data_IF_846950376472
#
_entry.id   IF_846950376472
#
_cell.length_a   1.000
_cell.length_b   1.000
_cell.length_c   1.000
_cell.angle_alpha   90.00
_cell.angle_beta   90.00
_cell.angle_gamma   90.00
#
_symmetry.space_group_name_H-M   'P 1'
#
loop_
_entity.id
_entity.type
_entity.pdbx_description
1 polymer ?
#
# COMPACT_ATOMS: atom_id res chain seq x y z
N UNK A 1 11.44 -49.63 22.70
CA UNK A 1 12.19 -48.76 22.23
C UNK A 1 12.51 -47.40 21.25
N UNK A 2 11.29 -47.05 22.08
CA UNK A 2 10.95 -45.90 21.48
C UNK A 2 12.01 -44.66 21.10
N UNK A 3 12.35 -43.96 20.45
CA UNK A 3 13.14 -42.87 19.63
C UNK A 3 12.77 -41.73 19.34
N UNK A 4 12.41 -40.72 20.50
CA UNK A 4 11.53 -39.33 20.71
C UNK A 4 12.98 -38.87 19.29
N UNK A 5 12.08 -38.16 18.18
CA UNK A 5 12.58 -37.42 17.16
C UNK A 5 12.14 -36.12 17.83
N UNK A 6 13.34 -35.23 18.12
CA UNK A 6 12.80 -33.89 18.20
C UNK A 6 12.79 -32.99 17.14
N UNK A 7 11.55 -32.53 16.79
CA UNK A 7 10.96 -31.67 16.28
C UNK A 7 11.97 -30.09 16.31
N UNK A 8 13.09 -29.85 15.43
CA UNK A 8 13.98 -28.73 15.81
C UNK A 8 12.50 -27.69 15.33
N UNK A 9 12.58 -26.76 15.45
CA UNK A 9 11.60 -25.53 15.67
C UNK A 9 12.45 -24.80 14.31
N UNK A 10 11.88 -23.95 13.18
CA UNK A 10 12.24 -23.13 12.62
C UNK A 10 13.05 -21.80 12.80
N UNK A 11 14.57 -21.55 13.39
CA UNK A 11 15.27 -20.72 13.70
C UNK A 11 15.99 -20.45 12.58
N UNK A 12 15.97 -20.68 11.65
CA UNK A 12 16.66 -20.15 10.04
C UNK A 12 16.34 -19.14 10.11
N UNK A 13 15.11 -18.44 9.50
CA UNK A 13 14.73 -17.28 8.97
C UNK A 13 15.57 -16.28 9.39
N UNK A 14 14.89 -16.11 10.55
CA UNK A 14 15.25 -14.70 11.75
C UNK A 14 16.36 -15.02 11.73
N UNK A 15 17.38 -16.08 12.11
CA UNK A 15 19.11 -16.16 12.31
C UNK A 15 19.45 -15.49 11.32
N UNK A 16 19.24 -15.65 9.69
CA UNK A 16 19.54 -15.37 8.55
C UNK A 16 19.62 -13.80 8.75
N UNK A 17 18.40 -13.16 8.81
CA UNK A 17 18.27 -11.77 8.73
C UNK A 17 18.86 -11.13 9.90
N UNK A 18 18.81 -11.69 11.00
CA UNK A 18 19.59 -10.99 11.76
C UNK A 18 21.41 -10.93 11.63
N UNK A 19 22.12 -11.96 10.66
CA UNK A 19 23.32 -12.13 10.40
C UNK A 19 23.48 -10.77 9.47
N UNK A 20 22.78 -11.07 8.55
CA UNK A 20 22.80 -10.14 7.31
C UNK A 20 23.19 -8.19 8.32
N UNK A 21 22.17 -8.17 9.10
CA UNK A 21 22.73 -6.74 9.69
C UNK A 21 23.89 -6.89 10.16
N UNK A 22 24.18 -7.76 11.38
CA UNK A 22 25.61 -7.68 11.87
C UNK A 22 26.64 -7.64 10.95
N UNK A 23 26.63 -8.16 9.81
CA UNK A 23 27.62 -8.55 8.96
C UNK A 23 27.79 -6.72 7.57
N UNK A 24 26.80 -5.70 8.04
CA UNK A 24 27.11 -4.57 7.32
C UNK A 24 27.52 -3.94 8.15
N UNK A 25 27.58 -4.06 9.08
CA UNK A 25 28.04 -3.24 10.40
C UNK A 25 29.35 -2.17 10.12
N UNK A 26 30.49 -3.58 9.99
CA UNK A 26 31.67 -3.25 9.60
C UNK A 26 32.27 -2.57 8.53
N UNK A 27 31.57 -2.97 7.01
CA UNK A 27 31.39 -2.15 6.13
C UNK A 27 30.89 -0.99 6.06
N UNK A 28 29.68 -0.94 6.76
CA UNK A 28 29.55 0.71 6.70
C UNK A 28 29.90 1.84 7.44
N UNK A 29 30.62 0.56 8.55
CA UNK A 29 31.59 1.79 9.89
C UNK A 29 32.63 2.30 8.62
N UNK A 30 33.40 1.28 8.13
CA UNK A 30 34.54 1.57 6.82
C UNK A 30 33.91 2.80 6.00
N UNK A 31 32.67 2.97 5.71
CA UNK A 31 32.65 3.48 4.92
C UNK A 31 32.20 3.46 3.35
N UNK A 32 31.70 2.04 3.26
CA UNK A 32 31.22 1.21 1.86
C UNK A 32 29.63 1.96 2.01
N UNK A 33 29.81 2.46 0.73
CA UNK A 33 28.13 3.01 0.50
C UNK A 33 27.22 1.89 0.61
N UNK A 34 26.79 0.89 -0.59
CA UNK A 34 26.22 -0.07 -0.34
C UNK A 34 25.82 -0.63 0.76
N UNK A 35 26.78 -1.25 1.77
CA UNK A 35 26.52 -0.92 2.79
C UNK A 35 25.81 -0.30 4.17
N UNK A 36 26.32 1.35 3.51
CA UNK A 36 25.70 2.00 4.54
C UNK A 36 24.14 2.00 3.77
N UNK A 37 23.59 1.59 2.40
CA UNK A 37 22.38 1.88 2.08
C UNK A 37 21.90 0.78 2.78
N UNK A 38 22.40 -0.13 2.69
CA UNK A 38 21.74 -1.72 3.22
C UNK A 38 21.25 -1.80 4.86
N UNK A 39 22.46 -1.38 5.39
CA UNK A 39 22.25 -0.77 7.06
C UNK A 39 20.99 0.01 7.55
N UNK A 40 20.91 1.68 6.38
CA UNK A 40 19.38 2.18 6.32
C UNK A 40 18.39 1.23 6.19
N UNK A 41 18.11 0.02 5.45
CA UNK A 41 17.05 -0.37 4.88
C UNK A 41 16.87 -1.35 5.97
N UNK A 42 17.85 -1.41 6.67
CA UNK A 42 16.87 -2.30 8.09
C UNK A 42 16.37 -1.77 9.00
N UNK A 43 17.31 -0.64 9.49
CA UNK A 43 16.50 0.36 10.41
C UNK A 43 15.13 1.09 9.78
N UNK A 44 15.52 1.10 8.33
CA UNK A 44 14.03 1.76 7.81
C UNK A 44 12.91 0.45 7.70
N UNK A 45 13.17 -0.43 7.73
CA UNK A 45 11.93 -1.89 7.50
C UNK A 45 11.52 -2.40 8.78
N UNK A 46 12.34 -2.62 10.20
CA UNK A 46 12.42 -3.02 10.84
C UNK A 46 13.30 -4.01 11.07
N UNK A 47 13.72 -5.01 9.54
CA UNK A 47 13.63 -6.24 9.80
C UNK A 47 15.28 -6.82 10.12
N UNK A 48 15.63 -7.83 10.95
CA UNK A 48 16.59 -7.87 11.92
C UNK A 48 17.38 -6.78 13.03
N UNK A 49 16.22 -5.82 13.14
CA UNK A 49 16.80 -4.83 14.14
C UNK A 49 15.28 -3.86 14.27
N UNK A 50 15.19 -3.25 15.79
CA UNK A 50 13.54 -2.49 15.78
C UNK A 50 13.60 -1.20 14.69
N UNK A 51 12.62 -1.00 14.00
CA UNK A 51 12.52 -0.29 12.97
C UNK A 51 13.03 1.18 13.70
N UNK A 52 13.83 2.55 13.08
CA UNK A 52 14.33 3.37 13.64
C UNK A 52 14.44 4.32 12.25
N UNK A 53 13.91 5.13 11.94
CA UNK A 53 13.69 6.30 10.73
C UNK A 53 15.13 7.38 11.05
N UNK A 54 15.23 7.70 12.29
CA UNK A 54 16.62 8.22 12.52
C UNK A 54 17.86 7.80 12.19
N UNK A 55 17.81 6.31 12.58
CA UNK A 55 18.99 5.58 12.37
C UNK A 55 19.21 5.39 10.41
N UNK A 56 17.80 5.13 10.08
CA UNK A 56 18.01 5.12 8.28
C UNK A 56 18.29 6.05 7.68
N UNK A 57 17.78 7.27 8.65
CA UNK A 57 18.06 8.60 8.10
C UNK A 57 19.59 9.20 8.06
N UNK A 58 20.19 8.88 8.77
CA UNK A 58 22.03 8.57 9.05
C UNK A 58 22.64 8.04 8.42
N UNK A 59 22.24 6.66 8.16
CA UNK A 59 22.94 5.90 6.84
C UNK A 59 22.75 6.06 5.77
N UNK A 60 20.95 6.04 5.30
CA UNK A 60 20.63 6.75 3.78
C UNK A 60 21.46 8.28 3.55
N UNK A 61 21.58 8.93 4.50
CA UNK A 61 22.78 10.46 4.09
C UNK A 61 24.00 10.15 4.18
N UNK A 62 24.52 8.93 4.86
CA UNK A 62 26.23 8.95 4.78
C UNK A 62 26.24 7.90 3.50
N UNK A 63 25.55 7.33 2.80
CA UNK A 63 25.41 6.60 1.07
C UNK A 63 25.28 7.92 0.39
N UNK A 64 24.02 8.54 0.74
CA UNK A 64 23.93 9.44 -0.36
C UNK A 64 24.51 10.54 -1.01
N UNK A 65 25.51 10.90 0.24
CA UNK A 65 26.41 12.25 0.18
C UNK A 65 28.37 11.40 -0.40
N UNK A 66 28.00 10.15 -0.74
CA UNK A 66 28.72 9.55 -1.78
C UNK A 66 28.68 9.30 -3.08
N UNK A 67 27.33 9.89 -3.15
CA UNK A 67 26.96 9.63 -4.54
C UNK A 67 25.78 8.93 -5.02
N UNK A 68 26.09 7.88 -3.98
CA UNK A 68 24.78 6.17 -4.15
C UNK A 68 23.64 6.74 -4.71
N UNK A 69 23.05 6.55 -5.72
CA UNK A 69 22.10 6.83 -6.34
C UNK A 69 20.32 6.22 -5.48
N UNK A 70 20.58 5.22 -5.17
CA UNK A 70 19.51 4.55 -4.52
C UNK A 70 19.09 5.36 -3.09
N UNK A 71 20.26 5.40 -2.36
CA UNK A 71 20.42 6.50 -1.27
C UNK A 71 19.76 7.47 -1.54
N UNK A 72 19.99 8.19 -2.12
CA UNK A 72 19.20 9.64 -2.78
C UNK A 72 18.25 9.68 -2.72
N UNK A 73 17.94 8.66 -3.41
CA UNK A 73 16.26 8.07 -3.74
C UNK A 73 15.64 7.96 -2.41
N UNK A 74 15.87 6.99 -1.32
CA UNK A 74 15.36 6.55 -0.30
C UNK A 74 15.47 8.02 0.35
N UNK A 75 16.07 9.11 0.44
CA UNK A 75 15.96 10.07 1.13
C UNK A 75 14.75 11.00 0.36
N UNK A 76 14.94 11.31 -0.61
CA UNK A 76 13.57 11.72 -1.64
C UNK A 76 12.25 10.95 -1.25
N UNK A 77 11.97 9.83 -1.13
CA UNK A 77 10.90 9.14 -0.42
C UNK A 77 10.74 9.44 1.32
N UNK A 78 11.51 9.80 2.04
CA UNK A 78 11.63 10.38 3.38
C UNK A 78 11.01 11.29 3.58
N UNK A 79 11.36 12.18 3.02
CA UNK A 79 11.00 14.05 2.99
C UNK A 79 9.67 14.05 2.50
N UNK A 80 9.60 13.13 1.43
CA UNK A 80 7.95 13.19 0.35
C UNK A 80 6.77 12.37 1.72
N UNK A 81 7.26 11.65 2.18
CA UNK A 81 6.32 10.83 3.27
C UNK A 81 6.49 10.67 4.62
N UNK A 82 7.24 11.92 5.35
CA UNK A 82 7.79 12.31 6.45
C UNK A 82 8.03 11.19 7.31
N UNK A 83 8.67 10.35 6.69
CA UNK A 83 9.27 8.86 7.41
C UNK A 83 10.71 10.07 7.96
N UNK A 84 10.89 9.65 10.06
CA UNK A 84 11.73 10.18 10.50
C UNK A 84 12.33 11.76 10.20
N UNK A 85 11.59 12.39 8.72
CA UNK A 85 11.82 14.07 8.93
C UNK A 85 10.51 14.66 8.80
N UNK A 86 10.58 16.12 8.70
CA UNK A 86 8.99 16.94 8.32
C UNK A 86 9.37 16.69 6.84
N UNK A 87 7.69 16.65 6.38
CA UNK A 87 7.45 16.35 4.99
C UNK A 87 8.02 17.71 4.19
N UNK A 88 9.05 17.57 2.94
CA UNK A 88 9.66 18.70 2.35
C UNK A 88 9.68 18.45 1.21
N UNK A 89 8.53 18.59 0.37
CA UNK A 89 8.28 18.04 -1.32
C UNK A 89 9.98 18.61 -2.08
N UNK A 90 10.45 19.98 -1.42
CA UNK A 90 10.98 20.56 -2.40
C UNK A 90 12.48 19.86 -2.11
N UNK A 91 13.23 19.08 -1.36
CA UNK A 91 13.79 18.24 -0.39
C UNK A 91 13.70 17.20 -1.65
N UNK A 92 12.92 16.55 -1.58
CA UNK A 92 12.38 15.40 -1.48
C UNK A 92 12.35 15.60 -3.46
N UNK A 93 12.57 16.41 -4.07
CA UNK A 93 12.43 16.00 -5.78
C UNK A 93 14.00 16.53 -6.02
N UNK A 94 14.83 17.07 -5.16
CA UNK A 94 15.69 17.01 -5.25
C UNK A 94 16.66 16.23 -4.90
N UNK A 95 16.19 15.17 -4.09
CA UNK A 95 17.49 14.13 -3.86
C UNK A 95 16.69 12.93 -4.83
N UNK A 96 15.55 13.22 -5.61
CA UNK A 96 15.09 12.32 -6.58
C UNK A 96 15.96 12.91 -7.74
N UNK A 97 15.75 14.17 -8.26
CA UNK A 97 16.75 14.66 -9.14
C UNK A 97 17.85 14.12 -9.19
N UNK A 98 18.58 14.05 -7.78
CA UNK A 98 20.26 13.33 -7.78
C UNK A 98 20.30 12.32 -8.50
N UNK A 99 19.41 11.65 -8.36
CA UNK A 99 19.74 10.12 -8.25
C UNK A 99 18.80 9.54 -9.84
N UNK A 100 17.83 9.89 -10.46
CA UNK A 100 17.50 10.64 -11.72
C UNK A 100 18.51 10.92 -12.48
N UNK A 101 19.51 11.85 -12.23
CA UNK A 101 20.39 12.45 -13.33
C UNK A 101 21.64 11.31 -13.12
N UNK A 102 21.78 10.52 -12.09
CA UNK A 102 22.56 9.56 -12.16
C UNK A 102 22.04 8.45 -13.38
N UNK A 103 20.87 8.23 -13.69
CA UNK A 103 19.98 7.04 -14.56
C UNK A 103 19.43 6.36 -13.80
N UNK A 104 19.62 6.53 -12.09
CA UNK A 104 18.25 5.39 -11.57
C UNK A 104 17.22 5.82 -11.67
N UNK A 105 16.51 4.58 -12.60
CA UNK A 105 15.16 4.75 -13.21
C UNK A 105 14.25 4.94 -11.94
N UNK A 106 14.32 3.91 -10.77
CA UNK A 106 12.89 4.93 -9.59
C UNK A 106 13.41 6.07 -9.47
N UNK A 107 14.39 6.91 -9.60
CA UNK A 107 14.70 8.28 -9.46
C UNK A 107 13.91 9.13 -10.02
N UNK A 108 13.99 8.46 -11.46
CA UNK A 108 13.35 9.08 -12.44
C UNK A 108 11.83 9.14 -12.66
N UNK A 109 11.39 7.86 -12.49
CA UNK A 109 9.90 7.41 -12.08
C UNK A 109 9.49 8.48 -11.24
N UNK A 110 9.82 8.84 -9.74
CA UNK A 110 9.41 9.55 -8.90
C UNK A 110 9.70 10.96 -9.51
N UNK A 111 10.30 11.72 -10.43
CA UNK A 111 10.46 12.90 -10.32
C UNK A 111 9.26 13.05 -11.54
N UNK A 112 8.91 11.97 -11.78
CA UNK A 112 7.75 12.17 -13.22
C UNK A 112 6.70 12.28 -12.31
N UNK A 113 6.54 11.39 -10.73
CA UNK A 113 5.29 10.86 -10.28
C UNK A 113 5.40 13.00 -9.35
N UNK A 114 6.30 13.50 -9.33
CA UNK A 114 6.17 14.71 -8.85
C UNK A 114 6.09 15.70 -9.63
N UNK A 115 5.96 16.06 -10.55
CA UNK A 115 6.20 16.79 -11.84
C UNK A 115 4.04 16.47 -12.35
N UNK A 116 3.71 15.15 -12.50
CA UNK A 116 2.18 14.86 -12.51
C UNK A 116 1.42 15.33 -11.49
N UNK A 117 2.02 15.29 -10.28
CA UNK A 117 0.64 15.76 -9.05
C UNK A 117 1.07 16.56 -8.50
N UNK A 118 2.19 17.35 -9.35
CA UNK A 118 3.17 19.41 -9.01
C UNK A 118 3.00 19.27 -7.82
N UNK A 119 3.86 18.31 -7.08
CA UNK A 119 4.20 18.48 -5.44
C UNK A 119 5.61 18.83 -5.44
N UNK A 120 5.71 19.86 -4.89
CA UNK A 120 7.27 20.48 -5.23
C UNK A 120 7.83 20.93 -6.19
N UNK A 121 6.55 20.89 -6.61
CA UNK A 121 7.09 21.71 -8.18
C UNK A 121 5.49 21.98 -8.91
N UNK A 122 5.82 22.64 -9.96
CA UNK A 122 4.76 22.91 -10.66
C UNK A 122 4.15 21.98 -11.49
N UNK A 123 2.80 21.54 -11.17
CA UNK A 123 2.41 20.59 -12.32
C UNK A 123 2.31 20.40 -13.52
N UNK A 124 3.34 19.48 -14.27
CA UNK A 124 3.35 19.68 -15.47
C UNK A 124 3.62 18.17 -16.24
N UNK A 125 2.50 17.33 -17.05
CA UNK A 125 2.80 16.19 -17.37
C UNK A 125 3.38 16.14 -18.26
N UNK A 126 3.90 16.98 -19.05
CA UNK A 126 4.94 16.68 -20.66
C UNK A 126 6.58 16.49 -20.50
N UNK A 127 6.60 17.21 -18.84
CA UNK A 127 8.31 16.98 -17.83
C UNK A 127 7.73 15.33 -17.05
N UNK A 128 6.54 15.03 -16.67
CA UNK A 128 6.30 13.72 -16.16
C UNK A 128 6.66 12.27 -16.98
N UNK A 129 5.85 12.83 -18.13
CA UNK A 129 5.91 11.69 -19.19
C UNK A 129 7.42 11.87 -20.47
N UNK A 130 8.39 12.53 -20.45
CA UNK A 130 9.68 12.58 -20.35
C UNK A 130 10.33 12.23 -19.10
N UNK A 131 10.06 12.07 -18.39
CA UNK A 131 10.97 11.13 -17.26
C UNK A 131 10.60 9.75 -16.88
N UNK A 132 9.29 9.46 -16.64
CA UNK A 132 8.57 8.47 -17.30
C UNK A 132 9.03 7.70 -18.32
N UNK A 133 9.94 8.11 -19.28
CA UNK A 133 9.73 7.05 -20.90
C UNK A 133 11.41 7.06 -20.33
N UNK A 134 12.19 8.08 -19.98
CA UNK A 134 13.38 7.55 -18.58
C UNK A 134 13.51 6.33 -18.72
N UNK A 135 12.77 6.38 -17.34
CA UNK A 135 12.51 4.90 -16.55
C UNK A 135 12.19 4.01 -17.47
N UNK A 136 11.00 3.93 -18.57
CA UNK A 136 10.43 3.07 -18.89
C UNK A 136 11.85 2.73 -20.02
N UNK A 137 12.31 3.27 -20.53
CA UNK A 137 13.70 3.02 -21.60
C UNK A 137 14.52 2.01 -20.68
N UNK A 138 14.98 1.67 -19.14
CA UNK A 138 15.69 0.76 -18.13
C UNK A 138 14.73 -0.40 -17.88
N UNK A 139 13.18 -0.48 -18.87
CA UNK A 139 12.50 -1.44 -18.33
C UNK A 139 11.57 -1.99 -16.55
N UNK A 140 11.40 -0.47 -16.72
CA UNK A 140 10.74 -0.15 -15.48
C UNK A 140 8.94 0.06 -14.96
N UNK A 141 8.58 -1.26 -15.40
CA UNK A 141 6.84 -1.65 -15.40
C UNK A 141 6.10 -0.40 -14.99
N UNK A 142 6.59 -0.03 -13.93
CA UNK A 142 5.51 1.09 -13.19
C UNK A 142 5.69 1.93 -14.18
N UNK A 143 6.62 2.36 -14.64
CA UNK A 143 7.11 3.79 -15.44
C UNK A 143 6.50 3.44 -17.04
N UNK A 144 6.61 2.43 -17.61
CA UNK A 144 6.09 2.36 -18.54
C UNK A 144 4.16 2.48 -18.84
N UNK A 145 3.47 1.77 -17.76
CA UNK A 145 2.33 1.90 -17.34
C UNK A 145 1.73 3.09 -17.18
N UNK A 146 2.57 3.89 -16.52
CA UNK A 146 2.71 5.43 -16.11
C UNK A 146 2.94 6.10 -17.36
N UNK A 147 3.40 5.89 -18.73
CA UNK A 147 3.42 6.30 -20.18
C UNK A 147 2.19 6.21 -20.63
N UNK A 148 1.95 5.27 -20.94
CA UNK A 148 0.05 4.39 -21.27
C UNK A 148 -0.71 5.28 -20.75
N UNK A 149 -0.61 5.27 -19.41
CA UNK A 149 -2.18 6.46 -19.02
C UNK A 149 -1.93 7.39 -19.21
N UNK A 150 -0.38 8.10 -19.53
CA UNK A 150 -0.75 9.77 -19.69
C UNK A 150 -1.36 9.68 -21.35
N UNK A 151 -0.99 8.54 -22.71
CA UNK A 151 -1.27 8.45 -23.72
C UNK A 151 -2.80 8.39 -23.84
N UNK A 152 -3.41 7.64 -22.82
CA UNK A 152 -4.76 6.90 -23.03
C UNK A 152 -5.56 8.55 -22.16
N UNK A 153 -4.76 8.91 -21.33
CA UNK A 153 -5.90 10.30 -20.90
C UNK A 153 -6.23 11.67 -21.89
N UNK A 154 -4.73 11.42 -22.63
CA UNK A 154 -4.55 12.65 -23.51
C UNK A 154 -4.12 13.75 -22.63
N UNK A 155 -3.31 13.77 -20.89
CA UNK A 155 -2.80 14.47 -20.40
C UNK A 155 -1.60 15.93 -21.43
N UNK A 156 -1.98 16.77 -21.82
CA UNK A 156 -1.06 17.62 -22.02
C UNK A 156 -0.26 17.62 -23.23
N UNK A 157 -0.85 15.81 -24.18
CA UNK A 157 -0.32 14.97 -24.66
C UNK A 157 -1.80 15.05 -25.54
N UNK A 158 -1.65 14.67 -26.85
CA UNK A 158 -2.77 14.18 -27.95
C UNK A 158 -2.95 13.01 -27.30
N UNK A 159 -4.27 12.24 -27.13
CA UNK A 159 -5.08 11.57 -26.95
C UNK A 159 -4.54 10.12 -27.65
N UNK A 160 -4.24 9.29 -27.43
CA UNK A 160 -3.12 7.98 -28.59
C UNK A 160 -3.20 6.59 -27.64
N UNK A 161 -5.09 6.15 -28.13
CA UNK A 161 -5.29 5.01 -27.19
C UNK A 161 -4.25 3.79 -28.25
N UNK A 162 -3.48 4.34 -29.36
CA UNK A 162 -2.45 2.90 -29.89
C UNK A 162 -1.55 2.91 -29.52
N UNK A 163 -0.35 4.60 -29.03
CA UNK A 163 0.10 4.22 -27.79
C UNK A 163 0.33 4.03 -26.24
N UNK A 164 -0.77 3.98 -25.97
CA UNK A 164 -1.43 3.56 -24.56
C UNK A 164 -1.10 1.91 -24.65
N UNK A 165 -1.90 1.40 -25.39
CA UNK A 165 -2.32 0.22 -25.72
C UNK A 165 -0.53 -0.56 -25.79
N UNK A 166 0.34 0.34 -26.67
CA UNK A 166 1.36 -0.48 -26.61
C UNK A 166 2.68 -0.22 -25.28
N UNK A 167 2.53 0.07 -24.85
CA UNK A 167 3.08 0.71 -23.39
C UNK A 167 2.55 0.19 -22.20
N UNK A 168 1.50 -0.71 -22.26
CA UNK A 168 0.61 -1.22 -21.45
C UNK A 168 1.07 -2.62 -21.55
N UNK A 169 1.36 -3.13 -22.88
CA UNK A 169 1.72 -4.14 -23.35
C UNK A 169 3.07 -4.58 -22.86
N UNK A 170 3.87 -3.73 -23.02
CA UNK A 170 5.12 -3.48 -22.55
C UNK A 170 5.33 -3.92 -21.55
N UNK A 171 4.56 -2.77 -20.43
CA UNK A 171 4.69 -2.79 -19.20
C UNK A 171 4.28 -4.37 -18.49
N UNK A 172 2.80 -4.73 -19.12
CA UNK A 172 2.56 -6.39 -18.66
C UNK A 172 3.34 -7.45 -19.29
N UNK A 173 4.42 -7.35 -20.49
CA UNK A 173 5.52 -8.19 -21.00
C UNK A 173 6.24 -8.16 -19.78
N UNK A 174 6.04 -7.41 -18.87
CA UNK A 174 7.43 -7.19 -17.15
C UNK A 174 6.48 -7.31 -16.35
N UNK A 175 5.21 -8.35 -16.72
CA UNK A 175 4.44 -8.86 -15.38
C UNK A 175 3.66 -7.69 -14.23
N UNK A 176 3.38 -6.53 -14.69
CA UNK A 176 2.30 -5.88 -14.24
C UNK A 176 1.11 -5.65 -14.07
N UNK A 177 0.55 -6.17 -13.41
CA UNK A 177 -0.76 -6.77 -13.06
C UNK A 177 -1.58 -5.51 -13.84
N UNK A 178 -1.35 -4.36 -12.96
CA UNK A 178 -1.96 -3.00 -13.39
C UNK A 178 -1.99 -2.79 -14.80
N UNK A 179 -1.12 -2.66 -16.05
CA UNK A 179 -1.38 -2.54 -17.18
C UNK A 179 -1.73 -3.62 -17.63
N UNK A 180 -2.13 -4.66 -17.56
CA UNK A 180 -2.84 -6.17 -17.36
C UNK A 180 -4.14 -6.07 -17.69
N UNK A 181 -4.56 -5.38 -16.24
CA UNK A 181 -6.40 -4.87 -15.96
C UNK A 181 -6.38 -3.95 -16.63
N UNK A 182 -5.58 -2.49 -17.60
CA UNK A 182 -5.61 -1.38 -18.41
C UNK A 182 -5.91 -2.10 -20.28
N UNK A 183 -5.21 -3.27 -20.37
CA UNK A 183 -5.46 -3.55 -21.45
C UNK A 183 -7.03 -4.57 -21.85
N UNK A 184 -7.54 -5.49 -20.50
CA UNK A 184 -8.49 -5.84 -20.01
C UNK A 184 -9.61 -4.96 -20.41
N UNK A 185 -9.74 -3.25 -19.81
CA UNK A 185 -10.52 -2.31 -19.82
C UNK A 185 -10.81 -1.77 -21.96
N UNK A 186 -9.47 -1.89 -22.02
CA UNK A 186 -8.85 -1.61 -23.58
C UNK A 186 -9.69 -1.85 -24.22
N UNK A 187 -9.99 -3.26 -24.05
CA UNK A 187 -10.69 -4.17 -25.15
C UNK A 187 -12.01 -4.47 -24.52
N UNK A 188 -12.36 -4.12 -23.50
CA UNK A 188 -13.99 -3.81 -22.75
C UNK A 188 -14.32 -3.12 -23.75
N UNK A 189 -13.80 -1.18 -23.74
CA UNK A 189 -14.62 -0.50 -24.04
C UNK A 189 -14.07 0.20 -25.22
N UNK A 190 -13.46 -0.77 -26.16
CA UNK A 190 -13.34 -0.68 -27.35
C UNK A 190 -12.36 0.38 -27.80
N UNK A 191 -11.23 0.67 -26.88
CA UNK A 191 -10.46 2.04 -26.66
C UNK A 191 -9.28 1.46 -27.68
N UNK A 192 -9.79 2.21 -28.80
CA UNK A 192 -8.37 2.05 -29.93
C UNK A 192 -8.69 0.81 -30.79
N UNK A 193 -9.41 0.08 -30.86
CA UNK A 193 -9.86 -1.27 -31.34
C UNK A 193 -11.21 -1.38 -30.95
N UNK A 194 -12.07 -2.41 -32.07
CA UNK A 194 -13.38 -2.88 -31.59
C UNK A 194 -13.50 -3.43 -30.20
N UNK A 195 -14.59 -3.21 -29.66
CA UNK A 195 -14.46 -3.66 -28.03
C UNK A 195 -14.22 -5.63 -28.56
N UNK A 196 -13.63 -6.08 -27.48
CA UNK A 196 -13.72 -7.43 -27.72
C UNK A 196 -13.83 -8.11 -25.97
N UNK A 197 -14.81 -8.77 -25.75
CA UNK A 197 -15.01 -9.00 -24.00
C UNK A 197 -14.10 -10.14 -24.45
N UNK A 198 -14.13 -11.07 -24.74
CA UNK A 198 -13.19 -12.06 -25.22
C UNK A 198 -11.57 -11.85 -24.72
N UNK A 199 -11.38 -11.15 -25.05
CA UNK A 199 -9.98 -10.51 -25.39
C UNK A 199 -9.98 -10.02 -23.82
N UNK A 200 -10.59 -9.17 -23.38
CA UNK A 200 -10.73 -8.49 -22.13
C UNK A 200 -10.29 -9.26 -20.68
N UNK A 201 -11.64 -10.50 -21.43
CA UNK A 201 -11.08 -11.65 -20.33
C UNK A 201 -10.04 -12.33 -19.99
N UNK A 202 -9.33 -12.39 -21.18
CA UNK A 202 -8.45 -13.11 -21.12
C UNK A 202 -7.14 -12.54 -20.68
N UNK A 203 -6.72 -11.00 -20.62
CA UNK A 203 -6.05 -9.66 -19.95
C UNK A 203 -6.30 -9.74 -18.24
N UNK A 204 -7.95 -9.54 -17.77
CA UNK A 204 -8.14 -9.83 -16.52
C UNK A 204 -7.77 -11.45 -15.94
N UNK A 205 -8.21 -12.05 -16.38
CA UNK A 205 -7.41 -13.66 -16.05
C UNK A 205 -6.05 -13.46 -15.93
N UNK A 206 -4.85 -12.93 -16.77
CA UNK A 206 -3.29 -12.79 -16.13
C UNK A 206 -3.03 -11.84 -15.21
N UNK A 207 -4.16 -10.91 -15.31
CA UNK A 207 -3.74 -9.78 -14.06
C UNK A 207 -4.00 -10.58 -12.96
N UNK A 208 -4.92 -11.37 -12.71
CA UNK A 208 -5.79 -12.06 -11.42
C UNK A 208 -4.71 -12.93 -11.20
N UNK A 209 -4.22 -13.59 -11.93
CA UNK A 209 -2.91 -14.73 -11.62
C UNK A 209 -1.92 -13.84 -11.09
N UNK A 210 -1.61 -12.41 -11.63
CA UNK A 210 -0.48 -11.96 -10.96
C UNK A 210 -1.14 -10.86 -9.95
N UNK A 211 -2.30 -11.21 -9.51
CA UNK A 211 -2.07 -10.89 -7.91
C UNK A 211 -3.40 -9.29 -8.01
N UNK A 212 -4.03 -8.85 -9.11
CA UNK A 212 -4.85 -7.78 -9.07
C UNK A 212 -6.18 -8.15 -8.57
N UNK A 213 -6.73 -7.72 -7.42
CA UNK A 213 -8.02 -7.59 -7.05
C UNK A 213 -9.11 -6.46 -7.75
N UNK A 214 -8.53 -6.07 -8.61
CA UNK A 214 -9.35 -5.26 -9.57
C UNK A 214 -9.95 -6.37 -10.55
N UNK A 215 -8.87 -6.39 -11.29
CA UNK A 215 -9.22 -7.61 -11.67
C UNK A 215 -10.02 -8.66 -11.70
N UNK A 216 -9.79 -9.05 -10.68
CA UNK A 216 -10.92 -10.48 -10.09
C UNK A 216 -12.33 -9.71 -9.87
N UNK A 217 -12.46 -8.66 -9.39
CA UNK A 217 -13.70 -8.10 -9.70
C UNK A 217 -14.37 -7.97 -10.76
N UNK A 218 -13.88 -7.25 -12.16
CA UNK A 218 -13.92 -7.22 -13.58
C UNK A 218 -14.24 -8.34 -14.12
N UNK A 219 -13.98 -9.71 -13.85
CA UNK A 219 -13.84 -10.72 -14.03
C UNK A 219 -15.21 -11.26 -13.34
N UNK A 220 -15.34 -11.30 -12.32
CA UNK A 220 -16.82 -11.34 -11.58
C UNK A 220 -18.04 -10.79 -12.26
N UNK A 221 -17.64 -9.15 -12.64
CA UNK A 221 -18.68 -8.01 -13.05
C UNK A 221 -18.80 -8.45 -14.83
N UNK A 222 -17.85 -8.98 -15.52
CA UNK A 222 -17.96 -9.96 -16.82
C UNK A 222 -18.92 -11.15 -16.75
N UNK A 223 -19.05 -12.44 -15.83
CA UNK A 223 -20.06 -13.07 -15.86
C UNK A 223 -21.45 -12.42 -14.70
N UNK A 224 -21.00 -11.85 -14.32
CA UNK A 224 -22.82 -10.97 -13.63
C UNK A 224 -23.55 -10.80 -14.34
N UNK A 225 -22.88 -10.09 -15.53
CA UNK A 225 -23.56 -9.16 -16.70
C UNK A 225 -23.49 -9.93 -18.22
N UNK A 226 -22.98 -11.42 -18.24
CA UNK A 226 -23.13 -11.92 -19.54
C UNK A 226 -22.28 -10.98 -20.35
N UNK A 227 -21.21 -10.21 -20.23
CA UNK A 227 -20.53 -9.80 -21.44
C UNK A 227 -19.79 -10.72 -22.39
N UNK A 228 -20.21 -10.89 -23.18
CA UNK A 228 -19.28 -11.78 -23.97
C UNK A 228 -19.12 -13.09 -23.89
N UNK A 229 -19.74 -13.37 -22.57
CA UNK A 229 -19.93 -14.97 -22.20
C UNK A 229 -21.71 -15.04 -21.74
N UNK A 230 -22.14 -16.54 -21.39
CA UNK A 230 -23.20 -16.90 -21.06
C UNK A 230 -22.96 -16.12 -19.47
N UNK A 231 -24.20 -15.75 -18.63
CA UNK A 231 -24.36 -14.64 -17.72
C UNK A 231 -24.14 -16.40 -16.60
N UNK A 232 -23.21 -16.11 -15.81
CA UNK A 232 -23.04 -16.90 -14.60
C UNK A 232 -22.61 -15.93 -13.49
N UNK A 233 -23.69 -16.38 -12.51
CA UNK A 233 -23.47 -16.21 -11.33
C UNK A 233 -22.76 -16.77 -10.05
N UNK A 234 -22.68 -17.86 -10.08
CA UNK A 234 -21.85 -18.90 -9.75
C UNK A 234 -20.39 -18.44 -9.51
N UNK A 235 -20.03 -18.04 -10.85
CA UNK A 235 -18.43 -17.79 -11.52
C UNK A 235 -18.51 -16.28 -10.68
N UNK A 236 -19.20 -15.54 -10.95
CA UNK A 236 -19.38 -13.93 -10.79
C UNK A 236 -19.28 -13.77 -9.02
N UNK A 237 -19.55 -14.49 -8.31
CA UNK A 237 -19.45 -15.12 -7.03
C UNK A 237 -18.47 -15.45 -6.34
N UNK A 238 -17.84 -16.38 -7.24
CA UNK A 238 -16.70 -16.99 -6.79
C UNK A 238 -15.41 -15.63 -7.22
N UNK A 239 -15.65 -15.24 -8.15
CA UNK A 239 -14.04 -13.69 -8.23
C UNK A 239 -14.37 -12.79 -7.36
N UNK A 240 -15.64 -12.36 -7.26
CA UNK A 240 -16.21 -11.40 -6.01
C UNK A 240 -15.45 -11.79 -4.66
N UNK A 241 -16.03 -13.00 -4.18
CA UNK A 241 -15.36 -13.71 -3.09
C UNK A 241 -13.77 -13.63 -3.13
N UNK A 242 -12.97 -13.70 -4.33
CA UNK A 242 -11.33 -13.82 -4.28
C UNK A 242 -11.05 -12.33 -3.65
N UNK A 243 -11.84 -11.07 -4.82
CA UNK A 243 -11.50 -9.80 -4.77
C UNK A 243 -11.94 -9.66 -2.97
N UNK A 244 -12.82 -9.53 -2.63
CA UNK A 244 -13.25 -8.91 -1.44
C UNK A 244 -12.45 -9.82 -0.43
N UNK A 245 -11.60 -11.35 -0.76
CA UNK A 245 -11.00 -11.45 0.56
C UNK A 245 -9.48 -10.83 0.62
N UNK A 246 -9.00 -10.08 -0.33
CA UNK A 246 -7.94 -9.27 -0.74
C UNK A 246 -8.37 -8.24 -0.90
N UNK A 247 -9.88 -7.70 -0.37
CA UNK A 247 -9.97 -6.27 -0.19
C UNK A 247 -10.77 -5.23 -0.91
N UNK A 248 -11.18 -5.88 -1.81
CA UNK A 248 -11.40 -5.11 -3.07
C UNK A 248 -12.72 -5.00 -2.45
N UNK A 249 -13.22 -3.56 -2.50
CA UNK A 249 -14.60 -2.74 -1.58
C UNK A 249 -15.73 -2.77 -2.83
N UNK A 250 -15.54 -2.74 -4.11
CA UNK A 250 -16.60 -3.15 -4.93
C UNK A 250 -17.10 -4.58 -4.86
N UNK A 251 -16.35 -5.34 -5.14
CA UNK A 251 -16.18 -6.57 -4.96
C UNK A 251 -17.34 -7.04 -3.35
N UNK A 252 -16.98 -6.30 -2.39
CA UNK A 252 -17.96 -6.87 -1.17
C UNK A 252 -19.15 -5.85 -1.76
N UNK A 253 -19.01 -4.99 -2.26
CA UNK A 253 -20.53 -4.13 -3.17
C UNK A 253 -21.12 -4.99 -3.63
N UNK A 254 -20.58 -5.82 -4.17
CA UNK A 254 -21.32 -6.54 -5.16
C UNK A 254 -21.71 -7.95 -4.65
N UNK A 255 -21.37 -8.78 -3.73
CA UNK A 255 -21.81 -9.66 -2.83
C UNK A 255 -23.34 -9.44 -2.13
N UNK A 256 -22.88 -8.11 -1.50
CA UNK A 256 -24.05 -7.71 -0.74
C UNK A 256 -25.23 -7.44 -1.70
N UNK A 257 -25.32 -6.93 -2.76
CA UNK A 257 -25.84 -6.57 -4.19
C UNK A 257 -26.78 -8.55 -4.52
N UNK A 258 -25.86 -9.26 -4.78
CA UNK A 258 -26.29 -10.70 -5.69
C UNK A 258 -26.93 -11.12 -3.76
N UNK A 259 -26.65 -11.40 -2.67
CA UNK A 259 -27.18 -11.43 -1.52
C UNK A 259 -28.81 -10.83 -1.54
N UNK A 260 -28.69 -9.59 -1.74
CA UNK A 260 -30.07 -8.75 -1.70
C UNK A 260 -31.33 -9.30 -3.22
N UNK A 261 -30.78 -9.56 -4.22
CA UNK A 261 -30.88 -9.62 -5.32
C UNK A 261 -31.71 -10.76 -5.58
N UNK A 262 -31.27 -12.12 -4.75
CA UNK A 262 -31.04 -13.16 -5.51
C UNK A 262 -30.26 -13.78 -6.66
N UNK A 263 -29.23 -12.90 -6.98
CA UNK A 263 -28.48 -13.55 -7.98
C UNK A 263 -27.90 -14.11 -7.78
N UNK A 264 -27.74 -15.58 -8.36
CA UNK A 264 -26.79 -16.63 -7.99
C UNK A 264 -26.89 -17.62 -6.55
N UNK A 265 -27.89 -16.81 -5.63
CA UNK A 265 -27.51 -17.49 -4.58
C UNK A 265 -29.24 -17.31 -3.75
N UNK A 266 -29.38 -17.74 -2.90
CA UNK A 266 -30.90 -17.81 -1.85
C UNK A 266 -30.50 -16.38 -0.86
N UNK A 267 -31.39 -15.35 -1.48
CA UNK A 267 -31.74 -14.07 -0.49
C UNK A 267 -30.80 -14.52 1.01
N UNK A 268 -30.29 -13.31 1.17
CA UNK A 268 -29.88 -13.50 2.90
C UNK A 268 -29.51 -11.98 2.93
N UNK A 269 -30.48 -11.33 3.87
CA UNK A 269 -30.35 -9.96 3.82
C UNK A 269 -29.57 -9.55 5.27
N UNK A 270 -29.22 -10.34 6.10
CA UNK A 270 -27.97 -10.48 7.26
C UNK A 270 -26.49 -10.73 6.69
N UNK A 271 -26.72 -11.33 5.40
CA UNK A 271 -25.26 -11.30 4.84
C UNK A 271 -25.14 -10.53 3.81
N UNK A 272 -26.10 -9.71 3.10
CA UNK A 272 -26.55 -8.63 2.17
C UNK A 272 -25.91 -7.28 3.20
N UNK A 273 -26.51 -7.51 4.29
CA UNK A 273 -26.09 -5.77 5.23
C UNK A 273 -24.10 -6.19 5.50
N UNK A 274 -24.09 -7.65 5.58
CA UNK A 274 -22.83 -7.59 6.14
C UNK A 274 -21.47 -7.19 5.41
N UNK A 275 -21.47 -7.12 3.88
CA UNK A 275 -21.07 -7.09 2.92
C UNK A 275 -21.19 -5.58 2.38
N UNK A 276 -22.36 -5.12 2.42
CA UNK A 276 -22.26 -3.96 2.54
C UNK A 276 -21.76 -2.81 3.29
N UNK A 277 -21.43 -3.37 4.83
CA UNK A 277 -21.23 -2.40 5.85
C UNK A 277 -19.58 -2.82 5.85
N UNK A 278 -18.81 -4.11 5.11
CA UNK A 278 -17.57 -4.69 5.17
C UNK A 278 -16.59 -3.48 4.08
N UNK A 279 -17.60 -3.22 2.99
CA UNK A 279 -17.23 -2.48 1.89
C UNK A 279 -17.29 -0.79 2.13
N UNK A 280 -18.45 -0.31 2.73
CA UNK A 280 -18.94 0.94 3.34
C UNK A 280 -17.34 1.33 4.23
N UNK A 281 -16.77 0.32 5.37
CA UNK A 281 -15.89 0.81 6.51
C UNK A 281 -14.70 0.42 6.00
N UNK A 282 -14.55 -0.12 4.51
CA UNK A 282 -13.27 0.18 3.65
C UNK A 282 -13.15 2.00 2.56
N UNK A 283 -14.44 2.63 3.38
CA UNK A 283 -14.47 3.54 2.43
C UNK A 283 -15.14 3.82 1.10
N UNK A 284 -15.85 2.80 0.81
CA UNK A 284 -17.04 2.77 -0.47
C UNK A 284 -18.22 3.42 -0.28
N UNK A 285 -18.44 4.77 -1.00
CA UNK A 285 -19.85 5.50 -0.92
C UNK A 285 -20.46 4.54 -0.89
N UNK A 286 -20.32 4.01 -2.31
CA UNK A 286 -21.61 3.39 -2.91
C UNK A 286 -22.48 2.07 -1.77
N UNK A 287 -21.10 1.60 -1.32
CA UNK A 287 -21.69 0.81 -0.61
C UNK A 287 -22.69 1.29 0.54
N UNK A 288 -22.12 2.18 1.18
CA UNK A 288 -22.95 2.92 2.40
C UNK A 288 -24.21 3.32 2.04
N UNK A 289 -24.33 3.73 0.58
CA UNK A 289 -25.52 4.12 0.11
C UNK A 289 -26.41 3.10 0.33
N UNK A 290 -26.01 1.78 -0.69
CA UNK A 290 -26.74 0.98 -0.58
C UNK A 290 -27.19 0.01 0.98
N UNK A 291 -26.22 0.28 1.58
CA UNK A 291 -26.20 0.13 2.70
C UNK A 291 -27.83 0.54 3.60
N UNK A 292 -27.41 1.74 3.75
CA UNK A 292 -28.71 2.78 4.35
C UNK A 292 -30.05 2.80 3.67
N UNK A 293 -29.82 2.17 2.43
CA UNK A 293 -31.07 1.93 1.63
C UNK A 293 -31.98 1.04 1.74
N UNK A 294 -31.14 -0.52 1.93
CA UNK A 294 -31.45 -1.43 2.09
C UNK A 294 -32.23 -1.75 3.87
N UNK A 295 -31.35 -1.07 5.28
CA UNK A 295 -31.53 -1.26 6.18
C UNK A 295 -32.98 -0.19 6.56
N UNK A 296 -33.36 0.89 6.01
CA UNK A 296 -34.53 1.32 5.78
C UNK A 296 -35.55 0.21 5.16
N UNK A 297 -35.59 -0.44 3.76
CA UNK A 297 -36.28 -1.51 3.30
C UNK A 297 -36.40 -2.37 4.56
N UNK A 298 -35.67 -2.90 5.58
CA UNK A 298 -35.78 -4.01 6.40
C UNK A 298 -36.62 -3.27 7.81
N UNK A 299 -36.37 -2.07 7.57
CA UNK A 299 -37.26 -1.39 8.88
C UNK A 299 -38.79 -1.72 8.75
N UNK A 300 -38.82 -1.25 7.23
CA UNK A 300 -40.60 -0.84 6.99
C UNK A 300 -40.88 -2.43 6.86
N UNK A 301 -40.53 -3.15 6.57
CA UNK A 301 -40.58 -4.95 6.65
C UNK A 301 -41.18 -4.82 7.84
N UNK A 302 -41.06 -4.19 8.92
CA UNK A 302 -41.31 -4.97 10.47
C UNK A 302 -40.54 -6.06 10.74
N UNK A 303 -39.48 -6.43 10.59
CA UNK A 303 -38.64 -7.41 10.48
C UNK A 303 -37.84 -7.32 12.18
N UNK A 304 -38.94 -6.99 13.12
CA UNK A 304 -37.76 -6.47 14.30
C UNK A 304 -37.51 -7.48 15.13
N UNK A 305 -36.76 -8.20 14.28
CA UNK A 305 -35.76 -9.85 15.01
C UNK A 305 -34.62 -9.35 13.61
N UNK A 306 -34.41 -7.76 13.10
CA UNK A 306 -33.06 -8.26 12.82
C UNK A 306 -31.92 -7.77 13.11
N UNK A 307 -31.53 -8.63 14.24
CA UNK A 307 -30.30 -8.27 14.67
C UNK A 307 -28.67 -8.90 14.15
N UNK A 308 -28.57 -7.56 13.32
CA UNK A 308 -27.28 -7.72 12.38
C UNK A 308 -26.11 -8.32 13.52
N UNK A 309 -25.71 -8.13 14.70
CA UNK A 309 -24.97 -8.78 15.59
C UNK A 309 -25.41 -10.41 15.91
N UNK A 310 -26.41 -11.33 15.45
CA UNK A 310 -26.84 -12.50 15.64
C UNK A 310 -26.32 -12.93 14.02
N UNK A 311 -26.44 -12.46 13.16
CA UNK A 311 -25.62 -12.95 11.93
C UNK A 311 -24.08 -13.71 12.27
N UNK A 312 -24.28 -14.88 12.78
CA UNK A 312 -23.31 -15.76 12.47
C UNK A 312 -22.73 -16.38 11.56
N UNK A 313 -21.56 -15.12 10.98
CA UNK A 313 -21.13 -14.99 9.50
C UNK A 313 -20.19 -16.68 9.96
N UNK A 314 -20.56 -17.63 9.35
CA UNK A 314 -19.88 -19.09 9.02
C UNK A 314 -19.41 -18.83 7.29
N UNK A 315 -19.58 -17.98 7.00
CA UNK A 315 -18.95 -17.72 5.89
C UNK A 315 -17.42 -17.30 6.21
N UNK A 316 -16.42 -18.54 5.06
CA UNK A 316 -14.71 -18.27 5.13
C UNK A 316 -15.01 -16.93 4.66
N UNK A 317 -15.67 -16.37 3.40
CA UNK A 317 -14.98 -15.52 2.65
C UNK A 317 -15.66 -14.19 3.51
N UNK A 318 -16.41 -13.78 4.23
CA UNK A 318 -16.67 -12.91 5.01
C UNK A 318 -15.90 -12.68 6.32
N UNK A 319 -15.84 -14.19 7.03
CA UNK A 319 -14.46 -14.28 7.91
C UNK A 319 -13.25 -13.29 7.47
N UNK A 320 -12.51 -14.10 6.12
CA UNK A 320 -11.34 -13.26 5.87
C UNK A 320 -11.81 -12.01 5.04
N UNK A 321 -12.73 -10.96 4.72
CA UNK A 321 -12.76 -9.82 4.37
C UNK A 321 -12.94 -9.11 5.78
N UNK A 322 -13.04 -9.50 6.79
CA UNK A 322 -13.66 -8.85 8.30
C UNK A 322 -12.21 -8.96 9.26
N UNK A 323 -11.18 -9.77 8.57
CA UNK A 323 -10.01 -9.75 8.76
C UNK A 323 -8.50 -8.99 8.44
N UNK A 324 -9.21 -9.29 6.95
CA UNK A 324 -8.55 -8.09 6.37
C UNK A 324 -8.97 -6.20 6.60
N UNK A 325 -10.39 -6.16 7.02
CA UNK A 325 -10.90 -4.81 7.61
C UNK A 325 -9.75 -4.76 8.62
N UNK A 326 -9.84 -5.77 9.39
CA UNK A 326 -8.73 -5.26 11.20
C UNK A 326 -7.66 -4.94 10.75
N UNK A 327 -6.89 -5.83 9.61
CA UNK A 327 -5.48 -5.78 9.77
C UNK A 327 -4.96 -4.50 9.07
N UNK A 328 -6.59 -4.05 8.16
CA UNK A 328 -5.70 -2.25 7.79
C UNK A 328 -6.01 -1.59 8.42
N UNK A 329 -7.17 -1.53 9.98
CA UNK A 329 -7.19 -0.60 10.55
C UNK A 329 -5.75 -0.59 11.55
N UNK A 330 -5.14 -2.13 12.06
CA UNK A 330 -4.50 -1.91 13.15
C UNK A 330 -3.21 -1.15 12.12
N UNK A 331 -3.10 -1.45 10.78
CA UNK A 331 -2.14 -0.94 10.49
C UNK A 331 -2.25 0.83 10.08
N UNK A 332 -3.35 1.11 9.84
CA UNK A 332 -3.36 2.58 10.16
C UNK A 332 -3.62 3.42 11.46
N UNK A 333 -3.56 3.09 12.49
CA UNK A 333 -3.56 3.19 14.16
C UNK A 333 -1.93 3.11 14.10
N UNK A 334 -0.53 2.12 13.81
CA UNK A 334 0.48 2.07 14.03
C UNK A 334 1.04 3.40 13.25
N UNK A 335 0.79 3.39 12.06
CA UNK A 335 1.11 4.68 11.46
C UNK A 335 0.87 5.58 11.75
N UNK A 336 0.15 6.07 12.49
CA UNK A 336 -0.57 7.13 13.38
C UNK A 336 0.20 7.55 14.36
N UNK A 337 0.14 5.96 15.51
CA UNK A 337 0.78 6.31 16.42
C UNK A 337 2.54 6.90 16.60
N UNK A 338 3.50 5.82 15.25
CA UNK A 338 4.49 6.16 14.35
C UNK A 338 4.48 7.94 14.57
N UNK A 339 3.72 8.28 13.77
CA UNK A 339 3.62 9.60 13.49
C UNK A 339 3.36 10.18 14.50
N UNK A 340 2.62 10.47 15.43
CA UNK A 340 2.72 11.16 17.03
C UNK A 340 4.31 10.96 17.65
N UNK A 341 4.65 9.73 17.71
CA UNK A 341 6.27 9.59 18.13
C UNK A 341 7.24 10.55 17.57
N UNK A 342 7.22 10.38 16.42
CA UNK A 342 8.18 11.21 15.43
C UNK A 342 7.70 12.75 15.69
N UNK A 343 6.71 13.22 15.89
CA UNK A 343 6.19 14.35 16.05
C UNK A 343 6.84 15.17 17.59
N UNK A 344 6.98 14.07 18.19
CA UNK A 344 7.24 14.24 19.75
C UNK A 344 8.42 14.20 20.13
N UNK A 345 9.57 13.48 18.97
CA UNK A 345 10.81 13.66 18.98
C UNK A 345 11.44 14.77 18.17
N UNK A 346 10.56 15.32 17.04
CA UNK A 346 11.16 16.12 16.25
C UNK A 346 10.98 17.40 17.56
N UNK A 347 10.41 17.77 18.28
CA UNK A 347 9.94 18.65 19.02
C UNK A 347 10.87 18.72 20.61
N UNK A 348 11.01 17.76 20.75
CA UNK A 348 12.31 17.65 21.95
C UNK A 348 13.38 17.72 21.44
N UNK A 349 13.92 17.31 20.16
CA UNK A 349 15.01 17.81 19.69
C UNK A 349 15.14 19.41 19.13
N UNK A 350 13.86 20.08 18.98
CA UNK A 350 13.65 21.34 18.92
C UNK A 350 14.64 21.98 19.67
N UNK A 351 13.66 21.62 20.66
CA UNK A 351 14.20 22.30 22.16
C UNK A 351 15.36 22.16 22.64
N UNK A 352 16.32 20.86 22.32
CA UNK A 352 17.74 20.64 23.07
C UNK A 352 18.84 21.64 21.74
N UNK A 353 17.89 21.93 20.79
CA UNK A 353 18.86 22.96 19.47
C UNK A 353 19.13 24.14 20.42
N UNK A 354 17.79 24.90 20.27
CA UNK A 354 17.42 26.11 21.01
C UNK A 354 17.99 26.21 22.38
N UNK A 355 17.95 25.80 23.30
CA UNK A 355 18.71 25.30 24.70
C UNK A 355 20.15 25.57 24.28
N UNK A 356 21.00 25.41 22.91
CA UNK A 356 22.42 26.13 23.14
C UNK A 356 22.99 27.03 22.19
N UNK A 357 21.55 27.83 21.67
CA UNK A 357 21.90 29.19 21.21
C UNK A 357 22.34 30.33 22.23
N UNK A 358 23.57 30.72 22.36
CA UNK A 358 23.77 32.07 23.77
C UNK A 358 23.31 33.43 22.93
N UNK A 359 22.41 33.75 23.27
CA UNK A 359 21.52 35.24 23.58
C UNK A 359 20.31 35.42 22.64
N UNK A 360 19.14 33.90 22.33
CA UNK A 360 17.76 34.60 21.78
C UNK A 360 16.91 34.96 22.82
N UNK A 361 16.10 36.16 22.53
CA UNK A 361 15.12 36.27 23.93
C UNK A 361 13.80 34.53 23.85
N UNK A 362 14.03 33.97 23.03
CA UNK A 362 13.59 31.90 23.15
C UNK A 362 14.24 31.45 24.30
N UNK A 363 15.12 31.82 24.37
CA UNK A 363 16.22 30.69 25.25
C UNK A 363 16.12 31.48 26.98
N UNK A 364 15.51 32.65 26.99
CA UNK A 364 15.79 33.69 27.82
C UNK A 364 14.17 33.41 28.86
N UNK A 365 13.11 33.08 27.69
CA UNK A 365 12.04 32.64 27.98
C UNK A 365 11.72 31.68 28.44
N UNK A 366 12.36 30.40 27.74
CA UNK A 366 12.51 29.09 28.34
C UNK A 366 13.13 28.76 29.95
N UNK A 367 14.11 30.27 30.30
CA UNK A 367 14.89 30.12 31.50
C UNK A 367 14.28 30.75 32.92
N UNK A 368 12.87 31.00 32.41
CA UNK A 368 12.23 32.17 32.81
C UNK A 368 10.60 30.72 32.97
N UNK A 369 10.52 29.85 32.52
CA UNK A 369 9.10 29.32 32.56
C UNK A 369 9.83 28.14 33.66
N UNK A 370 11.12 27.47 33.94
CA UNK A 370 11.27 26.69 34.68
C UNK A 370 11.36 25.24 33.89
N UNK A 371 12.43 24.49 33.16
CA UNK A 371 12.57 23.88 31.94
C UNK A 371 11.44 22.71 31.94
N UNK A 372 10.30 22.56 30.91
CA UNK A 372 10.03 21.31 30.59
C UNK A 372 11.10 20.61 30.08
N UNK A 373 11.43 19.49 30.39
CA UNK A 373 12.51 19.29 29.43
C UNK A 373 11.69 18.09 28.36
N UNK A 374 12.95 18.38 27.28
CA UNK A 374 12.73 17.63 26.17
C UNK A 374 12.27 16.46 26.93
N UNK A 375 13.28 15.30 27.60
CA UNK A 375 12.47 14.55 28.42
C UNK A 375 11.12 14.09 28.35
N UNK A 376 10.31 15.11 28.29
CA UNK A 376 8.79 14.78 28.63
C UNK A 376 8.25 14.19 27.55
N UNK A 377 8.77 14.89 26.20
CA UNK A 377 8.64 14.65 24.68
C UNK A 377 9.15 13.28 24.32
N UNK A 378 10.40 12.85 24.68
CA UNK A 378 10.88 11.66 24.59
C UNK A 378 10.07 10.53 25.51
N UNK A 379 9.40 11.03 26.70
CA UNK A 379 8.74 10.03 27.49
C UNK A 379 7.39 9.70 26.53
N UNK A 380 6.70 11.13 26.32
CA UNK A 380 4.99 10.85 24.89
C UNK A 380 5.58 10.27 23.91
N UNK A 381 6.78 10.39 23.27
CA UNK A 381 7.10 9.41 21.81
C UNK A 381 7.51 7.99 22.37
N UNK A 382 8.16 7.86 23.44
CA UNK A 382 8.35 6.26 23.87
C UNK A 382 7.09 5.07 24.26
N UNK A 383 5.61 6.33 24.81
CA UNK A 383 4.52 5.61 24.89
C UNK A 383 3.93 4.99 23.65
N UNK A 384 3.55 6.36 22.92
CA UNK A 384 3.32 6.24 21.10
C UNK A 384 3.90 4.64 20.78
N UNK A 385 5.16 5.10 20.80
CA UNK A 385 5.96 3.61 20.07
C UNK A 385 5.83 2.32 20.68
N UNK A 386 5.40 2.61 22.03
CA UNK A 386 4.82 1.12 22.82
C UNK A 386 3.51 0.57 22.59
N UNK A 387 2.72 1.71 22.18
CA UNK A 387 1.33 1.06 21.91
C UNK A 387 2.00 0.57 20.33
N UNK A 388 2.31 1.55 19.46
CA UNK A 388 2.58 0.75 18.50
C UNK A 388 2.89 -0.60 17.94
N UNK A 389 4.40 -1.00 19.03
CA UNK A 389 4.62 -2.32 19.38
C UNK A 389 3.66 -3.39 19.78
N UNK A 390 2.78 -2.99 20.80
CA UNK A 390 1.54 -3.71 21.23
C UNK A 390 0.73 -4.29 19.74
N UNK A 391 0.66 -2.90 18.94
CA UNK A 391 -0.44 -3.52 17.75
C UNK A 391 0.13 -3.84 17.16
N UNK A 392 1.09 -4.06 16.64
CA UNK A 392 2.04 -5.10 15.58
C UNK A 392 2.01 -6.50 16.05
N UNK A 393 2.24 -6.40 17.51
CA UNK A 393 1.95 -8.08 18.06
C UNK A 393 0.90 -8.85 17.62
N UNK A 394 -0.15 -7.75 17.69
CA UNK A 394 -1.45 -7.90 17.53
C UNK A 394 -2.04 -8.17 16.04
N UNK A 395 -1.61 -7.21 15.13
CA UNK A 395 -1.42 -8.14 13.59
C UNK A 395 -0.45 -8.89 13.61
N UNK A 396 0.35 -9.20 14.03
CA UNK A 396 1.24 -10.46 13.31
C UNK A 396 0.74 -11.69 14.12
N UNK A 397 0.26 -11.73 14.94
CA UNK A 397 -1.18 -13.32 15.62
C UNK A 397 -2.26 -13.48 14.71
N UNK A 398 -3.02 -12.07 14.31
CA UNK A 398 -4.02 -12.02 13.06
C UNK A 398 -3.12 -12.97 11.59
N UNK A 399 -2.24 -11.91 11.05
CA UNK A 399 -1.50 -12.78 9.94
C UNK A 399 -1.20 -14.11 10.32
N UNK A 400 -0.37 -14.81 11.00
CA UNK A 400 -0.12 -15.33 11.30
C UNK A 400 -1.01 -16.75 11.30
N UNK A 401 -2.65 -16.60 11.83
CA UNK A 401 -3.96 -17.43 12.08
C UNK A 401 -3.68 -17.41 10.00
N UNK A 402 -3.67 -16.72 9.28
CA UNK A 402 -3.88 -16.76 8.24
C UNK A 402 -2.99 -17.83 7.23
N UNK A 403 -1.60 -17.80 7.81
CA UNK A 403 -0.64 -18.85 6.79
C UNK A 403 -1.26 -19.90 7.32
N UNK A 404 -2.41 -20.35 8.71
CA UNK A 404 -2.31 -21.46 9.07
C UNK A 404 -3.88 -22.27 8.81
N UNK A 405 -4.57 -21.03 7.91
CA UNK A 405 -6.53 -21.18 7.56
C UNK A 405 -5.65 -21.54 6.18
N UNK A 406 -4.84 -21.10 5.24
CA UNK A 406 -4.73 -21.02 4.38
C UNK A 406 -4.39 -22.55 3.51
N UNK A 407 -3.92 -23.67 4.84
CA UNK A 407 -3.05 -25.01 4.58
C UNK A 407 -1.86 -24.83 3.67
N UNK A 408 -1.05 -23.67 3.71
CA UNK A 408 0.51 -23.47 3.26
C UNK A 408 0.88 -24.47 3.73
N UNK A 409 1.75 -24.88 3.91
CA UNK A 409 2.73 -25.86 4.53
C UNK A 409 3.84 -24.79 4.75
N UNK A 410 3.94 -24.67 5.60
CA UNK A 410 5.12 -23.59 6.73
C UNK A 410 6.32 -24.32 6.11
N UNK A 411 6.91 -23.58 5.58
CA UNK A 411 8.62 -24.28 5.28
C UNK A 411 9.53 -24.58 6.19
#
# INVERSE_FOLDING_TARGET
MFTLLSAARPQTAAATQDQDFYSLREPAAAGDAQAQFALGNHYFSGVGVPQDYGQALLWFTKSANQGFAPAQNQLGYMYQHKFGVPRDYKRALSYYRSAANQGYALGQYNVGGMYEDGVGVKRDYKQALDWYRKAADQNLSQAEKQVGYIYQCGYKVKQDFAQAHAWYLRAAGHGNSDAENQLGFMAEEGWGQPKDYAEALSWFYKAAEHGSNDAMENIGYIFQNGLGVQTDYAKAMFWYDKAAAEGNSNAENQLGWMYQFRQGVEPNDAKAVTWYRLSADLGNQRAANNLHAFEEVLEDRGSGEWDAANATVTDSAIARAKRWATIQDLQRRIAGLEGDAQDQDNLANQLEHTGKGKNDALTKLFNAVGSVPAVKYHVEAAKYRAEAARLRDQLAQIEDQDKFSAGVPTP
#
